data_IF_062195431739
#
_entry.id   IF_062195431739
#
_cell.length_a   1.000
_cell.length_b   1.000
_cell.length_c   1.000
_cell.angle_alpha   90.00
_cell.angle_beta   90.00
_cell.angle_gamma   90.00
#
_symmetry.space_group_name_H-M   'P 1'
#
loop_
_entity.id
_entity.type
_entity.pdbx_description
1 polymer ?
#
# COMPACT_ATOMS: atom_id res chain seq x y z
N UNK A 1 4.91 -13.36 8.08
CA UNK A 1 5.49 -11.81 7.70
C UNK A 1 4.56 -10.55 7.41
N UNK A 2 5.30 -9.53 8.19
CA UNK A 2 4.68 -7.83 7.91
C UNK A 2 3.73 -7.94 7.00
N UNK A 3 4.14 -8.23 5.34
CA UNK A 3 3.49 -8.15 4.33
C UNK A 3 1.84 -9.27 4.23
N UNK A 4 2.15 -10.02 4.33
CA UNK A 4 0.89 -11.25 4.71
C UNK A 4 -0.02 -10.81 5.66
N UNK A 5 0.55 -10.06 6.56
CA UNK A 5 -0.78 -9.10 7.86
C UNK A 5 -1.08 -8.26 7.48
N UNK A 6 -0.71 -7.49 6.82
CA UNK A 6 -1.26 -6.59 5.89
C UNK A 6 -2.29 -6.88 4.78
N UNK A 7 -1.85 -7.89 4.09
CA UNK A 7 -2.48 -8.72 3.39
C UNK A 7 -4.07 -8.64 3.86
N UNK A 8 -3.53 -9.81 4.88
CA UNK A 8 -4.78 -10.36 5.74
C UNK A 8 -6.06 -9.56 6.21
N UNK A 9 -5.41 -8.40 6.68
CA UNK A 9 -6.23 -7.50 7.39
C UNK A 9 -7.20 -6.44 6.37
N UNK A 10 -6.25 -6.22 5.48
CA UNK A 10 -7.00 -5.55 4.13
C UNK A 10 -8.18 -5.97 3.43
N UNK A 11 -8.22 -7.54 3.07
CA UNK A 11 -8.63 -8.81 2.51
C UNK A 11 -10.33 -8.44 3.44
N UNK A 12 -10.24 -9.01 4.55
CA UNK A 12 -10.90 -8.89 5.65
C UNK A 12 -12.05 -7.03 5.74
N UNK A 13 -11.07 -6.38 6.08
CA UNK A 13 -12.03 -4.90 5.99
C UNK A 13 -12.77 -4.28 4.62
N UNK A 14 -11.96 -5.06 3.56
CA UNK A 14 -12.38 -3.61 2.61
C UNK A 14 -12.69 -4.98 1.19
N UNK A 15 -13.02 -6.38 1.42
CA UNK A 15 -13.10 -7.46 0.21
C UNK A 15 -12.98 -6.78 -1.08
N UNK A 16 -11.52 -6.23 -1.43
CA UNK A 16 -11.30 -6.01 -2.27
C UNK A 16 -11.22 -7.03 -3.76
N UNK A 17 -11.81 -6.16 -4.76
CA UNK A 17 -11.93 -7.19 -6.19
C UNK A 17 -10.12 -7.62 -6.48
N UNK A 18 -9.57 -6.55 -6.25
CA UNK A 18 -7.87 -6.48 -6.60
C UNK A 18 -6.78 -6.10 -5.36
N UNK A 19 -5.94 -6.82 -4.80
CA UNK A 19 -5.39 -6.22 -3.31
C UNK A 19 -4.17 -6.96 -4.19
N UNK A 20 -2.73 -5.80 -4.27
CA UNK A 20 -1.52 -6.39 -4.28
C UNK A 20 -0.58 -5.57 -3.27
N UNK A 21 0.14 -6.01 -2.46
CA UNK A 21 1.00 -5.31 -1.43
C UNK A 21 2.29 -5.94 -1.65
N UNK A 22 3.62 -4.75 -1.86
CA UNK A 22 4.68 -4.62 -2.21
C UNK A 22 5.70 -4.61 -1.20
N UNK A 23 6.15 -4.94 -0.93
CA UNK A 23 7.30 -4.99 0.05
C UNK A 23 8.46 -3.70 -0.86
N UNK A 24 9.05 -2.89 -0.63
CA UNK A 24 9.79 -2.02 -1.10
C UNK A 24 10.90 -1.52 -0.29
N UNK A 25 10.83 -2.23 0.59
CA UNK A 25 11.82 -1.61 1.88
C UNK A 25 13.28 -1.55 1.61
N UNK A 26 13.66 -2.62 0.57
CA UNK A 26 15.40 -2.68 -0.07
C UNK A 26 15.44 -1.45 -1.19
N UNK A 27 14.40 -0.57 -1.62
CA UNK A 27 14.36 1.01 -2.56
C UNK A 27 15.19 1.60 -1.09
N UNK A 28 15.30 1.85 0.03
CA UNK A 28 15.47 2.52 1.26
C UNK A 28 16.73 2.21 1.65
N UNK A 29 17.34 3.03 2.76
CA UNK A 29 18.34 3.18 3.40
C UNK A 29 18.35 2.24 4.53
N UNK A 30 17.69 1.39 4.73
CA UNK A 30 16.97 0.36 5.77
C UNK A 30 18.02 -0.71 5.51
N UNK A 31 17.74 -1.66 6.81
CA UNK A 31 18.78 -3.26 7.08
C UNK A 31 18.56 -3.88 6.24
N UNK A 32 19.18 -4.97 5.66
CA UNK A 32 18.25 -6.09 4.55
C UNK A 32 17.39 -6.82 5.48
N UNK A 33 16.44 -7.18 4.86
CA UNK A 33 15.37 -8.44 5.76
C UNK A 33 14.35 -6.74 6.25
N UNK A 34 14.37 -5.89 6.31
CA UNK A 34 13.73 -4.95 6.54
C UNK A 34 12.27 -5.23 6.29
N UNK A 35 11.57 -5.13 6.66
CA UNK A 35 9.72 -4.75 6.00
C UNK A 35 8.88 -3.93 6.94
N UNK A 36 9.16 -2.41 6.60
CA UNK A 36 9.44 -1.25 6.52
C UNK A 36 8.48 -0.09 5.36
N UNK A 37 8.67 -0.43 4.56
CA UNK A 37 8.27 -0.11 3.17
C UNK A 37 7.24 -0.49 2.68
N UNK A 38 6.04 -0.31 2.56
CA UNK A 38 5.42 -0.86 1.56
C UNK A 38 4.29 -0.04 0.59
N UNK A 39 3.98 -0.63 -0.45
CA UNK A 39 3.29 -0.25 -1.34
C UNK A 39 1.83 -1.49 -1.41
N UNK A 40 0.94 -0.33 -2.03
CA UNK A 40 -0.39 -1.00 -1.73
C UNK A 40 -1.08 -0.07 -2.74
N UNK A 41 -1.63 -1.36 -3.53
CA UNK A 41 -2.82 -1.00 -4.72
C UNK A 41 -4.05 -2.21 -4.06
N UNK A 42 -4.85 -1.31 -3.92
CA UNK A 42 -6.15 -1.58 -3.85
C UNK A 42 -7.45 -1.48 -4.83
N UNK A 43 -8.32 -1.88 -5.38
CA UNK A 43 -9.40 -1.63 -5.86
C UNK A 43 -10.81 -2.42 -4.96
N UNK A 44 -11.57 -1.79 -4.62
CA UNK A 44 -12.39 -2.43 -3.77
C UNK A 44 -14.00 -0.86 -3.74
N UNK A 45 -15.03 -1.29 -4.03
CA UNK A 45 -15.95 -0.40 -4.34
C UNK A 45 -16.90 -0.11 -3.02
N UNK A 46 -15.87 -0.08 -1.94
CA UNK A 46 -15.61 0.27 -0.73
C UNK A 46 -15.28 1.93 -0.56
N UNK A 47 -15.07 2.04 -1.77
CA UNK A 47 -14.30 3.80 -1.98
C UNK A 47 -15.09 4.26 -2.82
N UNK A 48 -16.02 3.77 -3.19
CA UNK A 48 -17.24 4.81 -4.07
C UNK A 48 -17.69 6.18 -3.28
N UNK A 49 -17.84 7.20 -3.57
CA UNK A 49 -18.28 8.01 -2.75
C UNK A 49 -17.35 8.88 -2.37
N UNK A 50 -16.01 8.01 -1.66
CA UNK A 50 -15.12 8.86 -0.78
C UNK A 50 -14.03 9.63 -1.83
N UNK A 51 -13.66 10.34 -0.50
CA UNK A 51 -12.58 11.34 -0.98
C UNK A 51 -11.22 10.13 -1.22
N UNK A 52 -9.96 10.53 -1.49
CA UNK A 52 -8.92 10.08 -1.62
C UNK A 52 -8.30 9.85 -0.11
N UNK A 53 -7.87 10.83 1.16
CA UNK A 53 -7.90 11.26 1.61
C UNK A 53 -8.89 10.20 3.22
N UNK A 54 -9.88 10.48 2.51
CA UNK A 54 -10.95 9.43 3.09
C UNK A 54 -10.79 7.70 3.42
N UNK A 55 -9.96 7.28 2.21
CA UNK A 55 -10.03 5.74 1.85
C UNK A 55 -8.33 5.77 1.91
N UNK A 56 -7.50 6.92 2.06
CA UNK A 56 -6.17 6.12 3.21
C UNK A 56 -6.64 6.07 4.31
N UNK A 57 -7.47 7.35 5.06
CA UNK A 57 -7.33 7.29 6.51
C UNK A 57 -7.99 5.65 6.70
N UNK A 58 -9.28 5.32 6.18
CA UNK A 58 -9.95 4.21 6.70
C UNK A 58 -9.13 2.83 6.40
N UNK A 59 -7.97 2.88 5.93
CA UNK A 59 -6.68 1.66 5.67
C UNK A 59 -5.71 2.21 6.36
N UNK A 60 -5.33 3.59 6.98
CA UNK A 60 -4.34 3.58 8.13
C UNK A 60 -5.07 3.07 9.43
N UNK A 61 -6.88 3.62 9.63
CA UNK A 61 -7.04 3.07 11.04
C UNK A 61 -7.16 1.07 10.83
N UNK A 62 -7.49 0.56 9.44
CA UNK A 62 -7.28 -1.03 9.63
C UNK A 62 -5.75 -1.10 10.06
N UNK A 63 -4.80 -0.45 9.66
CA UNK A 63 -3.23 -1.26 9.60
C UNK A 63 -2.86 -0.29 10.93
N UNK A 64 -3.07 0.41 11.81
CA UNK A 64 -2.77 1.13 12.71
C UNK A 64 -1.92 0.50 13.84
N UNK A 65 -2.32 -0.88 13.84
CA UNK A 65 -1.10 -2.09 15.10
C UNK A 65 -0.06 -1.99 14.00
N UNK A 66 0.23 -2.21 12.81
CA UNK A 66 1.12 -2.48 11.94
C UNK A 66 2.35 -0.97 11.44
N UNK A 67 1.69 -0.12 12.50
CA UNK A 67 2.14 1.47 11.77
C UNK A 67 2.72 1.59 13.43
N UNK A 68 2.17 1.39 13.94
CA UNK A 68 2.98 1.20 15.34
C UNK A 68 4.03 0.72 15.80
N UNK A 69 4.10 -1.09 14.79
CA UNK A 69 5.16 -2.15 15.85
C UNK A 69 6.33 -1.79 14.53
N UNK A 70 6.22 -1.48 13.38
CA UNK A 70 7.19 -1.44 12.76
C UNK A 70 6.93 -1.07 10.93
N UNK A 71 6.00 -0.59 10.61
CA UNK A 71 5.41 -0.21 9.26
C UNK A 71 6.03 1.37 9.38
N UNK A 72 6.99 1.95 8.76
CA UNK A 72 7.19 3.57 8.50
C UNK A 72 6.47 4.24 7.56
N UNK A 73 6.34 3.66 6.30
CA UNK A 73 5.13 3.93 5.29
C UNK A 73 4.42 3.06 4.14
N UNK A 74 3.43 3.79 4.02
CA UNK A 74 2.73 2.88 3.04
C UNK A 74 2.07 3.93 2.01
N UNK A 75 2.83 3.21 0.78
CA UNK A 75 2.17 4.23 -0.47
C UNK A 75 0.87 3.81 -0.68
N UNK A 76 -0.46 4.48 -0.99
CA UNK A 76 -1.45 4.05 -1.37
C UNK A 76 -1.82 4.20 -2.56
N UNK A 77 -2.32 3.10 -3.21
CA UNK A 77 -2.99 3.30 -4.86
C UNK A 77 -4.52 2.96 -4.68
N UNK A 78 -5.40 3.57 -4.56
CA UNK A 78 -6.80 2.99 -3.72
C UNK A 78 -7.62 3.23 -5.14
N UNK A 79 -8.57 2.81 -5.92
CA UNK A 79 -9.61 2.67 -6.50
C UNK A 79 -11.11 1.90 -6.64
N UNK A 80 -11.97 2.76 -6.90
CA UNK A 80 -13.06 1.41 -7.56
C UNK A 80 -13.09 0.95 -8.67
N UNK A 81 -13.81 0.22 -8.70
CA UNK A 81 -14.08 -0.89 -9.48
C UNK A 81 -14.06 -0.12 -11.31
N UNK A 82 -14.60 0.99 -11.33
CA UNK A 82 -14.68 1.93 -12.31
C UNK A 82 -13.66 2.62 -12.88
N UNK A 83 -13.23 3.36 -12.06
CA UNK A 83 -12.42 3.79 -11.67
C UNK A 83 -11.03 2.78 -12.63
N UNK A 84 -10.71 2.07 -11.81
CA UNK A 84 -9.82 0.35 -12.26
C UNK A 84 -9.95 0.37 -13.93
N UNK A 85 -11.69 0.01 -14.37
CA UNK A 85 -11.49 -0.43 -15.66
C UNK A 85 -11.12 0.94 -16.65
N UNK A 86 -11.31 1.91 -16.49
CA UNK A 86 -10.86 3.30 -17.16
C UNK A 86 -9.39 3.33 -16.82
N UNK A 87 -8.60 2.80 -16.26
CA UNK A 87 -7.10 3.31 -16.03
C UNK A 87 -6.22 1.40 -17.28
N UNK A 88 -7.36 0.45 -17.58
CA UNK A 88 -6.50 -0.40 -17.88
C UNK A 88 -5.87 -1.51 -17.65
N UNK A 89 -6.27 -1.68 -16.53
CA UNK A 89 -5.12 -1.91 -15.20
C UNK A 89 -3.44 -1.27 -14.81
N UNK A 90 -3.95 -0.07 -15.71
CA UNK A 90 -2.28 0.66 -15.19
C UNK A 90 -2.29 1.21 -14.11
N UNK A 91 -1.57 0.42 -13.02
CA UNK A 91 -1.23 1.30 -11.76
C UNK A 91 0.44 2.06 -12.35
N UNK A 92 0.02 3.28 -11.37
CA UNK A 92 1.95 3.67 -11.38
C UNK A 92 2.66 3.03 -10.52
N UNK A 93 4.58 3.14 -11.48
CA UNK A 93 5.13 2.90 -10.33
C UNK A 93 5.56 3.77 -9.44
N UNK A 94 6.09 3.17 -8.26
CA UNK A 94 6.67 4.21 -6.93
C UNK A 94 7.88 4.56 -7.70
N UNK A 95 7.58 6.36 -6.93
CA UNK A 95 8.75 6.95 -8.00
C UNK A 95 10.27 6.24 -7.45
N UNK A 96 11.18 6.99 -7.59
CA UNK A 96 12.69 6.41 -7.35
C UNK A 96 12.91 7.42 -6.41
N UNK A 97 12.92 6.94 -5.52
CA UNK A 97 13.62 7.24 -3.99
C UNK A 97 14.84 7.82 -3.59
N UNK A 98 14.69 9.86 -3.31
CA UNK A 98 15.72 10.31 -3.79
C UNK A 98 17.09 10.03 -2.67
N UNK A 99 16.99 8.77 -2.04
CA UNK A 99 17.85 8.48 -0.58
C UNK A 99 18.73 7.06 -0.79
N UNK A 100 18.45 6.45 -1.76
CA UNK A 100 19.33 5.14 -1.92
C UNK A 100 20.66 5.45 -2.21
N UNK A 101 21.35 6.20 -1.81
CA UNK A 101 23.12 6.37 -1.62
C UNK A 101 23.51 5.11 -2.67
N UNK A 102 24.03 5.62 -3.65
CA UNK A 102 25.25 4.94 -4.03
C UNK A 102 25.91 4.18 -3.60
N UNK A 103 25.83 2.83 -3.72
CA UNK A 103 26.75 1.65 -3.22
C UNK A 103 28.58 1.99 -3.91
N UNK A 104 28.94 2.83 -3.61
CA UNK A 104 30.34 2.59 -4.41
C UNK A 104 30.90 1.38 -4.01
#
# INVERSE_FOLDING_TARGET
MMREQIEAKLRAAFEPFYLEVVDESYRHNVPAGSESHFKVVMVSDRFQGERFLTRHRSIYGVLSEELADGVHALALHTYTHKEWEALQDTVPASPPCRGAGTLA
#
